data_IF_708514827855
#
_entry.id   IF_708514827855
#
_cell.length_a   1.000
_cell.length_b   1.000
_cell.length_c   1.000
_cell.angle_alpha   90.00
_cell.angle_beta   90.00
_cell.angle_gamma   90.00
#
_symmetry.space_group_name_H-M   'P 1'
#
loop_
_entity.id
_entity.type
_entity.pdbx_description
1 polymer ?
#
# COMPACT_ATOMS: atom_id res chain seq x y z
N UNK A 1 -3.39 -38.98 -21.67
CA UNK A 1 -3.12 -37.74 -22.66
C UNK A 1 -4.17 -36.70 -22.09
N UNK A 2 -4.31 -35.71 -20.99
CA UNK A 2 -4.95 -34.71 -20.42
C UNK A 2 -5.35 -33.54 -21.21
N UNK A 3 -6.25 -33.22 -21.48
CA UNK A 3 -6.88 -32.44 -22.45
C UNK A 3 -7.25 -30.78 -21.37
N UNK A 4 -5.86 -29.98 -21.82
CA UNK A 4 -6.86 -28.63 -21.99
C UNK A 4 -7.96 -27.97 -21.06
N UNK A 5 -8.03 -27.99 -19.68
CA UNK A 5 -8.61 -27.04 -19.16
C UNK A 5 -8.15 -25.50 -19.08
N UNK A 6 -9.07 -24.93 -20.19
CA UNK A 6 -8.95 -23.04 -20.02
C UNK A 6 -9.01 -22.58 -18.30
N UNK A 7 -7.78 -21.95 -18.44
CA UNK A 7 -7.65 -21.18 -17.21
C UNK A 7 -8.68 -20.40 -16.90
N UNK A 8 -9.55 -19.89 -16.85
CA UNK A 8 -10.30 -18.30 -16.43
C UNK A 8 -9.91 -17.10 -16.30
N UNK A 9 -10.13 -16.02 -16.88
CA UNK A 9 -8.92 -14.89 -16.77
C UNK A 9 -8.64 -14.12 -15.62
N UNK A 10 -9.08 -14.97 -14.23
CA UNK A 10 -8.52 -15.20 -12.90
C UNK A 10 -6.96 -15.50 -12.46
N UNK A 11 -6.58 -16.48 -13.43
CA UNK A 11 -5.45 -17.12 -13.15
C UNK A 11 -4.51 -16.13 -14.14
N UNK A 12 -4.68 -15.75 -15.00
CA UNK A 12 -4.18 -14.80 -16.11
C UNK A 12 -3.36 -13.59 -14.94
N UNK A 13 -4.15 -12.78 -14.08
CA UNK A 13 -4.40 -11.94 -13.62
C UNK A 13 -3.11 -11.84 -11.70
N UNK A 14 -3.06 -13.67 -11.56
CA UNK A 14 -2.25 -13.94 -10.30
C UNK A 14 -1.03 -13.64 -10.60
N UNK A 15 -0.63 -14.29 -12.19
CA UNK A 15 1.09 -14.07 -12.32
C UNK A 15 1.47 -13.12 -12.54
N UNK A 16 0.65 -12.50 -12.68
CA UNK A 16 1.29 -10.68 -13.13
C UNK A 16 1.02 -9.92 -11.86
N UNK A 17 0.75 -10.25 -10.74
CA UNK A 17 0.97 -9.36 -9.63
C UNK A 17 2.27 -9.96 -8.91
N UNK A 18 3.16 -11.31 -9.50
CA UNK A 18 3.93 -12.08 -8.36
C UNK A 18 5.63 -11.61 -9.46
N UNK A 19 5.19 -10.94 -10.92
CA UNK A 19 6.19 -11.14 -11.82
C UNK A 19 6.54 -9.35 -12.47
N UNK A 20 5.37 -8.76 -12.85
CA UNK A 20 5.17 -7.21 -13.33
C UNK A 20 3.67 -6.72 -13.11
N UNK A 21 4.15 -6.52 -12.09
CA UNK A 21 2.45 -5.01 -11.79
C UNK A 21 2.68 -4.38 -12.94
N UNK A 22 1.08 -4.90 -13.47
CA UNK A 22 0.92 -3.47 -14.45
C UNK A 22 -0.34 -2.76 -13.34
N UNK A 23 1.00 -1.40 -13.21
CA UNK A 23 0.71 -0.27 -13.01
C UNK A 23 0.38 0.34 -14.03
N UNK A 24 -0.84 1.61 -13.69
CA UNK A 24 -1.39 2.27 -14.74
C UNK A 24 -0.98 2.54 -15.91
N UNK A 25 -2.10 1.84 -16.89
CA UNK A 25 -1.78 1.97 -18.35
C UNK A 25 -1.43 3.57 -18.70
N UNK A 26 -1.66 4.55 -18.00
CA UNK A 26 -1.74 5.80 -17.95
C UNK A 26 -0.59 6.41 -17.25
N UNK A 27 0.61 5.87 -16.73
CA UNK A 27 1.58 6.57 -16.31
C UNK A 27 2.56 6.12 -17.20
N UNK A 28 4.12 7.28 -17.25
CA UNK A 28 5.15 6.86 -17.86
C UNK A 28 6.17 6.05 -17.35
N UNK A 29 7.01 5.75 -17.88
CA UNK A 29 7.77 4.52 -17.82
C UNK A 29 9.14 4.70 -16.61
N UNK A 30 8.94 5.66 -16.58
CA UNK A 30 10.15 6.36 -15.68
C UNK A 30 9.22 6.41 -14.42
N UNK A 31 7.84 7.15 -14.33
CA UNK A 31 7.18 7.10 -13.00
C UNK A 31 7.13 5.77 -12.52
N UNK A 32 6.93 4.78 -13.29
CA UNK A 32 6.87 3.20 -13.30
C UNK A 32 8.19 2.68 -12.64
N UNK A 33 9.31 3.26 -12.83
CA UNK A 33 10.70 2.88 -12.31
C UNK A 33 10.82 3.61 -11.24
N UNK A 34 10.35 4.38 -10.66
CA UNK A 34 10.52 5.56 -9.55
C UNK A 34 9.33 4.58 -8.46
N UNK A 35 8.30 4.52 -8.75
CA UNK A 35 7.54 3.75 -7.79
C UNK A 35 8.21 2.30 -7.58
N UNK A 36 8.73 1.61 -8.64
CA UNK A 36 9.05 0.46 -8.12
C UNK A 36 10.31 0.76 -6.98
N UNK A 37 11.19 1.66 -7.46
CA UNK A 37 11.97 2.13 -5.99
C UNK A 37 12.05 2.48 -5.26
N UNK A 38 11.11 3.31 -4.90
CA UNK A 38 10.25 3.74 -3.34
C UNK A 38 9.95 2.48 -3.03
N UNK A 39 9.25 1.42 -3.60
CA UNK A 39 8.47 -0.04 -3.19
C UNK A 39 9.86 -0.24 -2.63
N UNK A 40 10.76 -0.63 -3.34
CA UNK A 40 12.09 -1.41 -2.44
C UNK A 40 12.37 -0.88 -1.69
N UNK A 41 12.92 0.41 -1.65
CA UNK A 41 13.36 1.59 -0.16
C UNK A 41 12.84 1.15 0.53
N UNK A 42 11.18 1.08 0.54
CA UNK A 42 10.34 1.11 1.76
C UNK A 42 10.22 -0.23 2.29
N UNK A 43 10.96 -1.40 1.30
CA UNK A 43 10.74 -2.69 1.78
C UNK A 43 12.06 -3.20 2.55
N UNK A 44 13.31 -2.15 2.72
CA UNK A 44 14.14 -2.21 3.20
C UNK A 44 14.02 -0.88 4.36
N UNK A 45 13.32 -0.52 4.78
CA UNK A 45 12.98 -0.17 5.79
C UNK A 45 13.43 1.82 5.83
N UNK A 46 13.54 1.91 5.02
CA UNK A 46 13.56 3.58 4.20
C UNK A 46 12.55 4.31 4.61
N UNK A 47 12.35 5.11 5.90
CA UNK A 47 10.99 5.96 5.89
C UNK A 47 11.10 7.08 5.09
N UNK A 48 12.36 7.62 4.48
CA UNK A 48 12.08 8.83 3.94
C UNK A 48 11.32 7.92 2.67
N UNK A 49 11.71 6.81 2.29
CA UNK A 49 10.44 6.20 0.86
C UNK A 49 9.29 5.93 1.30
N UNK A 50 9.23 5.60 2.69
CA UNK A 50 7.71 5.43 2.81
C UNK A 50 7.36 7.05 2.71
N UNK A 51 7.74 8.40 3.29
CA UNK A 51 7.21 9.72 2.94
C UNK A 51 6.89 10.10 1.48
N UNK A 52 8.54 9.44 0.57
CA UNK A 52 7.98 9.91 -0.77
C UNK A 52 6.82 8.60 -1.43
N UNK A 53 6.73 7.72 -1.19
CA UNK A 53 6.10 6.52 -1.36
C UNK A 53 4.33 7.08 -1.47
N UNK A 54 4.05 7.76 0.01
CA UNK A 54 2.94 8.13 0.44
C UNK A 54 2.41 9.47 -0.89
N UNK A 55 3.67 10.60 -0.83
CA UNK A 55 3.64 10.85 -1.21
C UNK A 55 3.06 11.40 -3.06
N UNK A 56 3.75 10.00 -3.39
CA UNK A 56 3.66 9.65 -4.89
C UNK A 56 2.28 9.53 -5.97
N UNK A 57 2.74 10.45 -6.77
CA UNK A 57 1.24 10.83 -7.54
C UNK A 57 0.69 9.83 -8.45
N UNK A 58 -0.44 9.30 -8.07
CA UNK A 58 -1.26 7.77 -8.18
C UNK A 58 -2.04 8.24 -9.67
N UNK A 59 -2.28 9.54 -10.03
CA UNK A 59 -3.34 9.88 -11.01
C UNK A 59 -4.67 10.19 -10.53
N UNK A 60 -4.97 9.96 -9.47
CA UNK A 60 -5.96 10.76 -9.01
C UNK A 60 -7.43 9.37 -8.60
N UNK A 61 -8.06 9.58 -8.16
CA UNK A 61 -9.43 8.39 -8.08
C UNK A 61 -8.90 7.60 -7.84
N UNK A 62 -9.31 6.37 -8.52
CA UNK A 62 -8.44 4.65 -8.71
C UNK A 62 -7.08 4.80 -8.87
N UNK A 63 -6.69 5.17 -9.07
CA UNK A 63 -4.90 5.12 -9.30
C UNK A 63 -4.81 5.09 -7.43
N UNK A 64 -4.81 5.93 -7.20
CA UNK A 64 -4.82 6.15 -5.24
C UNK A 64 -5.06 4.65 -4.72
N UNK A 65 -6.12 3.88 -5.44
CA UNK A 65 -6.60 2.44 -4.09
C UNK A 65 -5.55 1.38 -4.88
N UNK A 66 -4.60 2.04 -6.15
CA UNK A 66 -4.23 0.50 -6.19
C UNK A 66 -3.07 1.40 -5.54
N UNK A 67 -2.28 2.41 -5.08
CA UNK A 67 -1.45 2.63 -4.25
C UNK A 67 -1.54 2.58 -2.61
N UNK A 68 -2.85 2.69 -2.71
CA UNK A 68 -3.23 1.92 -0.95
C UNK A 68 -3.34 0.48 -1.20
N UNK A 69 -3.21 -0.43 -2.14
CA UNK A 69 -3.47 -1.68 -1.84
C UNK A 69 -1.53 -1.88 -1.97
N UNK A 70 -0.64 -1.44 -2.65
CA UNK A 70 0.81 -1.20 -2.72
C UNK A 70 0.74 -1.46 -1.57
N UNK A 71 0.59 -0.21 -0.66
CA UNK A 71 1.25 0.20 0.48
C UNK A 71 0.49 -1.27 1.96
N UNK A 72 -0.83 -1.24 1.80
CA UNK A 72 -1.23 -2.29 2.18
C UNK A 72 0.04 -3.88 2.62
N UNK A 73 -0.42 -4.02 1.05
CA UNK A 73 0.97 -5.09 0.96
C UNK A 73 2.43 -4.88 1.36
N UNK A 74 2.99 -3.71 1.19
CA UNK A 74 4.06 -3.36 2.14
C UNK A 74 4.15 -3.61 3.50
N UNK A 75 2.75 -3.58 4.52
CA UNK A 75 2.65 -3.87 5.88
C UNK A 75 2.68 -5.20 5.71
N UNK A 76 2.19 -6.00 5.03
CA UNK A 76 1.55 -7.66 5.78
C UNK A 76 3.39 -7.97 5.27
N UNK A 77 4.49 -7.46 4.04
CA UNK A 77 5.52 -8.11 4.40
C UNK A 77 6.49 -7.68 5.00
N UNK A 78 6.37 -6.31 5.78
CA UNK A 78 7.46 -6.20 6.54
C UNK A 78 6.69 -6.68 8.07
N UNK A 79 5.99 -6.89 8.28
CA UNK A 79 4.82 -7.03 9.64
C UNK A 79 4.87 -5.35 10.29
N UNK A 80 3.80 -6.10 11.14
CA UNK A 80 2.94 -4.45 11.57
C UNK A 80 3.99 -3.86 12.63
N UNK A 81 4.72 -4.14 13.33
CA UNK A 81 5.67 -4.08 13.98
C UNK A 81 7.14 -3.13 13.26
N UNK A 82 7.67 -3.92 12.45
CA UNK A 82 8.66 -2.61 11.28
C UNK A 82 8.08 -1.56 10.93
N UNK A 83 6.43 -1.98 10.23
CA UNK A 83 6.27 -0.77 9.56
C UNK A 83 5.81 0.70 10.64
N UNK A 84 5.14 0.16 11.79
CA UNK A 84 4.96 1.07 12.62
C UNK A 84 6.05 1.70 13.37
N UNK A 85 6.95 1.38 13.25
CA UNK A 85 8.55 2.00 13.59
C UNK A 85 8.90 2.52 12.36
N UNK A 86 8.54 2.81 11.17
CA UNK A 86 8.45 3.60 10.42
C UNK A 86 7.70 4.56 10.22
N UNK A 87 6.12 4.55 10.52
CA UNK A 87 5.31 5.38 11.08
C UNK A 87 5.70 6.62 11.96
N UNK A 88 5.84 5.82 12.68
CA UNK A 88 6.53 6.37 14.28
C UNK A 88 7.30 8.24 13.56
N UNK A 89 8.55 7.59 12.58
CA UNK A 89 8.97 8.78 12.35
C UNK A 89 8.61 10.08 10.86
N UNK A 90 7.28 9.74 10.57
CA UNK A 90 6.51 10.93 9.84
C UNK A 90 5.64 11.92 10.51
N UNK A 91 5.88 12.66 9.93
CA UNK A 91 4.92 14.60 10.40
C UNK A 91 3.69 14.08 10.50
N UNK A 92 2.54 14.80 10.43
CA UNK A 92 1.12 14.85 10.59
C UNK A 92 0.89 14.81 9.21
N UNK A 93 1.04 15.68 8.08
CA UNK A 93 0.94 15.51 6.54
C UNK A 93 0.83 14.06 6.65
N UNK A 94 2.24 13.80 6.28
CA UNK A 94 2.37 12.31 6.04
C UNK A 94 1.43 11.45 6.80
N UNK A 95 1.32 11.54 7.82
CA UNK A 95 0.34 10.49 8.72
C UNK A 95 -1.15 10.51 7.64
N UNK A 96 -1.59 11.40 8.01
CA UNK A 96 -2.93 11.76 7.31
C UNK A 96 -3.33 10.84 5.91
N UNK A 97 -1.92 12.04 4.95
CA UNK A 97 -2.40 10.53 3.61
C UNK A 97 -2.10 9.39 3.67
N UNK A 98 -0.89 8.70 5.19
CA UNK A 98 -0.77 7.55 4.66
C UNK A 98 -1.81 6.78 5.62
N UNK A 99 -2.72 7.16 6.33
CA UNK A 99 -3.79 6.15 7.08
C UNK A 99 -4.71 6.04 5.84
N UNK A 100 -5.11 7.40 4.71
CA UNK A 100 -6.50 7.32 3.67
C UNK A 100 -5.28 6.07 2.98
N UNK A 101 -4.37 6.11 2.28
CA UNK A 101 -3.96 4.88 1.66
C UNK A 101 -3.70 4.27 2.29
N UNK A 102 -3.75 3.31 3.49
CA UNK A 102 -3.81 1.98 4.02
C UNK A 102 -5.50 2.04 4.28
N UNK A 103 -6.23 2.86 4.96
CA UNK A 103 -7.57 2.45 4.41
C UNK A 103 -8.23 1.69 3.40
N UNK A 104 -8.17 2.92 2.28
CA UNK A 104 -8.66 2.86 0.83
C UNK A 104 -7.71 1.36 0.35
N UNK A 105 -6.36 0.92 0.72
CA UNK A 105 -6.01 -0.62 0.42
C UNK A 105 -6.38 -1.51 1.40
N UNK A 106 -6.82 -1.51 2.51
CA UNK A 106 -8.18 -2.61 2.69
C UNK A 106 -9.46 -2.75 2.31
N UNK A 107 -9.73 -1.92 2.33
CA UNK A 107 -11.18 -1.27 1.45
C UNK A 107 -11.10 -2.11 0.11
N UNK A 108 -10.87 -1.66 -0.70
CA UNK A 108 -10.57 -2.01 -1.58
C UNK A 108 -9.44 -3.20 -2.71
N UNK A 109 -8.68 -3.59 -1.76
CA UNK A 109 -7.66 -4.96 -2.41
C UNK A 109 -7.98 -5.62 -2.14
N UNK A 110 -7.68 -6.93 -2.65
CA UNK A 110 -7.55 -8.12 -2.72
C UNK A 110 -6.83 -8.31 -2.03
N UNK A 111 -6.52 -8.83 -0.93
CA UNK A 111 -5.42 -8.98 0.02
C UNK A 111 -5.31 -10.59 0.54
N UNK A 112 -6.61 -11.26 0.72
CA UNK A 112 -6.05 -12.63 0.73
C UNK A 112 -5.90 -13.16 -0.99
N UNK A 113 -6.39 -12.80 -2.09
CA UNK A 113 -6.17 -13.14 -3.19
C UNK A 113 -7.28 -13.98 -3.57
N UNK A 114 -8.22 -14.09 -3.29
CA UNK A 114 -9.87 -14.66 -3.92
C UNK A 114 -9.68 -14.24 -4.79
N UNK A 115 -9.66 -12.61 -5.31
CA UNK A 115 -10.03 -12.27 -6.59
C UNK A 115 -11.32 -11.17 -6.58
N UNK A 116 -11.80 -10.91 -4.31
CA UNK A 116 -12.89 -9.88 -4.38
C UNK A 116 -11.84 -8.88 -3.56
N UNK A 117 -12.79 -7.67 -3.39
CA UNK A 117 -12.22 -6.84 -2.70
C UNK A 117 -12.47 -7.22 -1.66
N UNK A 118 -11.70 -6.65 -0.44
CA UNK A 118 -12.17 -7.50 1.28
C UNK A 118 -12.82 -6.32 1.97
N UNK A 119 -13.30 -4.87 1.70
CA UNK A 119 -13.75 -4.20 2.60
C UNK A 119 -13.40 -4.22 4.09
N UNK A 120 -12.05 -4.64 4.45
CA UNK A 120 -11.26 -4.82 5.80
C UNK A 120 -10.82 -3.23 6.52
N UNK A 121 -11.12 -3.19 7.48
CA UNK A 121 -10.93 -1.83 8.33
C UNK A 121 -9.50 -1.92 8.88
N UNK A 122 -8.80 -0.84 9.12
CA UNK A 122 -7.61 -0.79 9.59
C UNK A 122 -7.62 -1.12 11.10
N UNK A 123 -8.58 -0.70 11.92
CA UNK A 123 -9.02 -1.21 13.38
C UNK A 123 -8.83 -2.65 13.45
N UNK A 124 -9.41 -3.43 12.49
CA UNK A 124 -9.28 -4.90 12.84
C UNK A 124 -7.99 -5.30 12.14
N UNK A 125 -7.42 -5.17 11.46
CA UNK A 125 -6.24 -5.49 10.69
C UNK A 125 -4.82 -5.29 11.33
N UNK A 126 -5.11 -3.94 11.84
CA UNK A 126 -3.37 -3.13 12.46
C UNK A 126 -3.77 -2.14 13.44
N UNK A 127 -4.18 -3.04 14.21
CA UNK A 127 -4.50 -2.07 15.46
C UNK A 127 -3.58 -1.29 16.10
N UNK A 128 -2.21 -1.77 15.95
CA UNK A 128 -0.88 -0.93 16.60
C UNK A 128 -0.81 0.43 15.95
N UNK A 129 -0.92 -0.09 14.47
CA UNK A 129 -0.34 0.72 13.72
C UNK A 129 -1.33 2.37 13.50
N UNK A 130 -2.85 1.79 14.03
CA UNK A 130 -3.87 2.80 14.15
C UNK A 130 -3.75 3.52 15.51
N UNK A 131 -3.13 2.90 16.14
CA UNK A 131 -2.69 3.49 17.81
C UNK A 131 -1.65 4.71 17.48
N UNK A 132 -0.14 3.80 16.99
CA UNK A 132 0.93 4.95 16.60
C UNK A 132 0.44 6.43 16.07
N UNK A 133 -0.35 5.81 14.66
CA UNK A 133 -0.81 6.76 14.17
C UNK A 133 -1.49 8.21 15.12
N UNK A 134 -2.59 7.49 15.51
CA UNK A 134 -3.24 8.33 16.24
C UNK A 134 -1.91 9.33 17.51
N UNK A 135 -1.25 8.41 18.33
CA UNK A 135 -0.53 8.73 19.09
C UNK A 135 0.29 10.12 18.13
N UNK A 136 0.85 9.76 17.27
CA UNK A 136 1.92 10.72 17.19
C UNK A 136 1.18 12.13 16.25
N UNK A 137 -0.29 12.06 15.62
CA UNK A 137 -0.90 13.25 15.74
C UNK A 137 -1.28 13.55 17.34
N UNK A 138 -1.38 13.41 18.30
CA UNK A 138 -1.51 13.95 19.32
C UNK A 138 -0.56 14.69 19.87
N UNK A 139 0.33 14.10 19.38
CA UNK A 139 2.24 14.48 19.97
C UNK A 139 2.90 15.88 19.20
N UNK A 140 1.97 15.67 17.71
CA UNK A 140 2.78 16.61 16.72
C UNK A 140 1.86 17.91 16.34
N UNK A 141 0.30 18.32 17.47
CA UNK A 141 -0.17 18.98 17.24
C UNK A 141 0.45 20.44 17.65
N UNK A 142 0.18 21.31 17.14
CA UNK A 142 0.73 22.63 17.96
C UNK A 142 -0.22 22.86 18.40
N UNK A 143 0.19 23.38 19.93
CA UNK A 143 -0.08 23.65 21.02
C UNK A 143 -0.81 25.26 20.44
N UNK A 144 -2.13 25.41 20.51
CA UNK A 144 -2.95 26.43 19.66
C UNK A 144 -2.81 27.52 21.64
#
# INVERSE_FOLDING_TARGET
>A
MLNQLFPSLLTLRLKRYASGVRWTETQSLEKNRELRQLIRQTLNKDEKALAKLNDFWCGGGAGCYDLGFIVTQIIYRLGDKDFTEMVAKLDENELTGLEGLIMAGLEYGDNDKDGKMDNKKIDTEFPELLKQIETNRQLKKPNH
#
